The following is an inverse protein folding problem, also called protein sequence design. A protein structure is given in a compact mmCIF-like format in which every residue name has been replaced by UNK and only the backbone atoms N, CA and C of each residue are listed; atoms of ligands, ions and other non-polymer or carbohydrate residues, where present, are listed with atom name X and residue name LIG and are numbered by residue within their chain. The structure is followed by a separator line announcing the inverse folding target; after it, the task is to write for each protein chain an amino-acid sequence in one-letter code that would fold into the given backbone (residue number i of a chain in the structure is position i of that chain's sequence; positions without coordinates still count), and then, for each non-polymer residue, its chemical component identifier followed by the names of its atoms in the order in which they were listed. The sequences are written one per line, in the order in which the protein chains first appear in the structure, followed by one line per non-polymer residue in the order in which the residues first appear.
data_IF_956493281658
#
_entry.id   IF_956493281658
#
_cell.length_a   1.000
_cell.length_b   1.000
_cell.length_c   1.000
_cell.angle_alpha   90.00
_cell.angle_beta   90.00
_cell.angle_gamma   90.00
#
_symmetry.space_group_name_H-M   'P 1'
#
loop_
_entity.id
_entity.type
_entity.pdbx_description
1 polymer ?
#
# COMPACT_ATOMS: atom_id res chain seq x y z
N UNK A 1 -18.12 -34.97 18.45
CA UNK A 1 -18.00 -33.67 17.93
C UNK A 1 -16.92 -32.65 18.20
N UNK A 2 -15.32 -32.94 17.36
CA UNK A 2 -14.37 -32.33 17.63
C UNK A 2 -14.76 -30.77 17.10
N UNK A 3 -14.74 -29.58 17.86
CA UNK A 3 -13.77 -28.25 17.11
C UNK A 3 -12.54 -28.45 17.04
N UNK A 4 -12.69 -27.84 15.89
CA UNK A 4 -11.17 -27.83 15.40
C UNK A 4 -11.31 -26.18 15.49
N UNK A 5 -10.55 -25.95 16.77
CA UNK A 5 -10.18 -24.34 17.02
C UNK A 5 -8.94 -23.91 16.25
N UNK A 6 -9.78 -23.58 14.69
CA UNK A 6 -8.27 -22.70 13.85
C UNK A 6 -8.20 -21.43 14.14
N UNK A 7 -6.70 -21.73 14.41
CA UNK A 7 -5.65 -21.26 14.86
C UNK A 7 -5.80 -19.80 13.99
N UNK A 8 -5.91 -18.75 14.37
CA UNK A 8 -6.31 -17.55 13.50
C UNK A 8 -4.79 -17.53 13.21
N UNK A 9 -4.65 -17.78 12.01
CA UNK A 9 -3.04 -17.23 11.60
C UNK A 9 -3.60 -15.65 10.85
N UNK A 10 -3.25 -14.47 12.34
CA UNK A 10 -3.32 -13.29 11.77
C UNK A 10 -2.10 -13.57 9.95
N UNK A 11 -2.66 -12.70 9.32
CA UNK A 11 -2.35 -12.53 8.10
C UNK A 11 -1.10 -11.45 8.23
N UNK A 12 0.39 -11.88 8.02
CA UNK A 12 1.12 -10.99 7.57
C UNK A 12 1.53 -10.08 6.42
N UNK A 13 0.72 -9.05 6.59
CA UNK A 13 0.89 -8.12 5.06
C UNK A 13 1.38 -7.65 4.80
N UNK A 14 2.38 -7.36 5.72
CA UNK A 14 3.87 -6.74 5.03
C UNK A 14 4.95 -7.89 4.69
N UNK A 15 4.67 -9.06 4.90
CA UNK A 15 5.26 -10.17 3.84
C UNK A 15 4.60 -11.02 3.02
N UNK A 16 3.51 -10.09 2.64
CA UNK A 16 2.82 -10.51 1.27
C UNK A 16 3.30 -9.49 0.56
N UNK A 17 3.12 -7.93 1.05
CA UNK A 17 3.42 -6.94 0.33
C UNK A 17 5.05 -7.16 -0.29
N UNK A 18 5.72 -7.44 0.60
CA UNK A 18 7.02 -7.90 0.67
C UNK A 18 7.54 -8.76 -0.75
N UNK A 19 6.62 -10.10 -0.75
CA UNK A 19 6.37 -11.00 -1.42
C UNK A 19 6.02 -10.68 -2.86
N UNK A 20 5.09 -9.50 -2.97
CA UNK A 20 4.56 -8.99 -4.51
C UNK A 20 5.31 -8.05 -5.00
N UNK A 21 6.01 -6.87 -4.32
CA UNK A 21 6.60 -6.19 -5.03
C UNK A 21 7.19 -6.32 -5.83
N UNK A 22 7.44 -6.08 -7.02
CA UNK A 22 8.48 -6.24 -8.05
C UNK A 22 9.90 -5.88 -7.95
N UNK A 23 11.13 -6.89 -8.40
CA UNK A 23 12.72 -6.10 -7.44
C UNK A 23 12.57 -5.28 -8.97
N UNK A 24 13.41 -4.01 -8.74
CA UNK A 24 13.78 -3.32 -9.39
C UNK A 24 14.54 -3.00 -10.00
N UNK A 25 14.34 -2.91 -11.60
CA UNK A 25 15.42 -3.27 -12.87
C UNK A 25 16.41 -2.60 -12.36
N UNK A 26 18.14 -2.97 -12.74
CA UNK A 26 19.12 -2.51 -12.54
C UNK A 26 19.72 -2.02 -13.69
N UNK A 27 20.09 -0.39 -13.65
CA UNK A 27 21.12 0.00 -14.71
C UNK A 27 22.24 -1.31 -15.09
N UNK A 28 22.38 -0.63 -16.04
CA UNK A 28 23.61 -1.71 -16.89
C UNK A 28 24.81 -2.00 -16.48
N UNK A 29 25.23 -3.01 -15.67
CA UNK A 29 26.66 -3.22 -15.71
C UNK A 29 27.63 -2.75 -16.42
N UNK A 30 27.24 -2.26 -17.43
CA UNK A 30 28.77 -2.09 -18.84
C UNK A 30 28.63 -0.47 -19.18
N UNK A 31 27.66 -0.09 -19.07
CA UNK A 31 27.56 1.63 -19.43
C UNK A 31 26.84 2.60 -18.39
N UNK A 32 25.94 1.62 -17.12
CA UNK A 32 24.83 2.27 -16.70
C UNK A 32 24.30 3.12 -16.99
N UNK A 33 23.78 3.25 -17.99
CA UNK A 33 22.56 3.30 -18.84
C UNK A 33 21.13 2.39 -18.27
N UNK A 34 19.86 2.78 -18.22
CA UNK A 34 19.24 2.46 -18.04
C UNK A 34 18.49 1.80 -18.95
N UNK A 35 18.17 -0.03 -18.99
CA UNK A 35 17.53 -1.37 -19.67
C UNK A 35 16.15 -0.68 -19.93
N UNK A 36 16.30 -1.72 -21.67
CA UNK A 36 14.98 -1.21 -22.19
C UNK A 36 14.42 -3.14 -22.39
N UNK A 37 13.09 -3.07 -22.47
CA UNK A 37 12.70 -4.70 -22.54
C UNK A 37 13.38 -5.23 -23.87
N UNK A 38 14.15 -6.40 -23.53
CA UNK A 38 14.47 -6.85 -25.17
C UNK A 38 13.98 -7.70 -25.22
N UNK A 39 13.35 -8.42 -24.28
CA UNK A 39 11.92 -9.68 -24.77
C UNK A 39 11.05 -9.76 -23.15
N UNK A 40 9.68 -9.99 -23.60
CA UNK A 40 8.39 -10.40 -23.09
C UNK A 40 7.26 -11.24 -23.83
N UNK A 41 7.31 -12.16 -22.91
CA UNK A 41 6.08 -13.28 -23.59
C UNK A 41 6.67 -14.76 -23.28
N UNK A 42 5.72 -15.58 -23.28
CA UNK A 42 5.65 -17.30 -23.53
C UNK A 42 6.03 -18.05 -22.52
N UNK A 43 5.60 -17.32 -21.39
CA UNK A 43 5.46 -17.89 -19.66
C UNK A 43 6.96 -17.79 -19.22
N UNK A 44 7.95 -17.03 -20.34
CA UNK A 44 9.68 -16.76 -19.44
C UNK A 44 9.73 -15.65 -18.64
N UNK A 45 10.77 -15.26 -17.60
CA UNK A 45 10.96 -14.22 -17.50
C UNK A 45 11.47 -13.01 -18.22
N UNK A 46 10.78 -11.90 -18.16
CA UNK A 46 10.81 -10.70 -18.86
C UNK A 46 12.72 -10.09 -18.53
N UNK A 47 12.99 -10.14 -20.53
CA UNK A 47 14.17 -9.61 -20.13
C UNK A 47 15.18 -8.29 -20.48
N UNK A 48 15.71 -7.58 -19.77
CA UNK A 48 15.87 -5.92 -20.40
C UNK A 48 17.29 -6.48 -20.59
N UNK A 49 17.63 -5.54 -21.55
CA UNK A 49 19.09 -4.93 -22.26
C UNK A 49 19.79 -3.95 -22.58
N UNK A 50 20.62 -3.75 -23.12
CA UNK A 50 21.13 -2.03 -23.64
C UNK A 50 19.92 -2.61 -25.47
N UNK A 51 20.23 -1.54 -25.61
CA UNK A 51 19.72 -1.86 -26.99
C UNK A 51 20.38 -2.40 -28.05
N UNK A 52 19.77 -3.28 -28.92
CA UNK A 52 20.62 -4.24 -29.83
C UNK A 52 21.20 -3.17 -30.87
N UNK A 53 22.48 -3.83 -31.48
CA UNK A 53 23.40 -3.14 -32.40
C UNK A 53 22.59 -2.86 -33.95
N UNK A 54 21.23 -3.78 -34.24
CA UNK A 54 20.37 -3.43 -35.62
C UNK A 54 19.58 -2.32 -34.89
N UNK A 55 19.48 -2.24 -33.75
CA UNK A 55 18.18 -1.00 -33.11
C UNK A 55 18.69 0.02 -33.46
N UNK A 56 20.27 0.30 -32.97
CA UNK A 56 20.81 1.62 -33.28
C UNK A 56 21.40 1.96 -34.36
N UNK A 57 20.81 1.12 -35.54
CA UNK A 57 21.20 1.65 -36.68
C UNK A 57 22.71 1.73 -36.94
N UNK A 58 23.79 1.13 -36.70
CA UNK A 58 25.22 1.60 -36.84
C UNK A 58 26.19 0.72 -37.29
N UNK A 59 26.01 -0.88 -37.55
CA UNK A 59 27.37 -1.73 -37.80
C UNK A 59 26.79 -2.49 -38.80
N UNK A 60 27.27 -2.57 -40.74
CA UNK A 60 27.46 -3.73 -40.95
C UNK A 60 28.17 -4.81 -40.30
N UNK A 61 26.81 -5.95 -40.49
CA UNK A 61 26.49 -7.40 -39.71
C UNK A 61 28.42 -7.60 -39.61
N UNK A 62 28.97 -8.42 -38.67
CA UNK A 62 30.50 -8.73 -38.43
C UNK A 62 31.40 -7.92 -38.68
N UNK A 63 31.10 -6.24 -38.63
CA UNK A 63 32.04 -5.35 -38.27
C UNK A 63 32.72 -5.12 -37.10
N UNK A 64 33.88 -5.05 -36.78
CA UNK A 64 33.98 -4.40 -35.57
C UNK A 64 33.29 -3.66 -34.28
N UNK A 65 32.67 -2.36 -35.06
CA UNK A 65 31.40 -2.43 -34.11
C UNK A 65 30.27 -2.74 -33.50
N UNK A 66 29.76 -4.36 -34.94
CA UNK A 66 28.83 -4.85 -34.33
C UNK A 66 29.24 -5.46 -33.63
N UNK A 67 30.11 -6.36 -33.74
CA UNK A 67 31.22 -7.33 -32.54
C UNK A 67 31.03 -6.59 -31.21
N UNK A 68 31.50 -5.68 -30.93
CA UNK A 68 31.42 -4.54 -30.14
C UNK A 68 30.12 -4.19 -29.17
N UNK A 69 29.28 -3.75 -30.13
CA UNK A 69 27.99 -3.63 -29.83
C UNK A 69 27.30 -4.71 -29.00
N UNK A 70 27.58 -6.33 -29.72
CA UNK A 70 26.77 -7.01 -29.67
C UNK A 70 27.20 -7.87 -28.18
N UNK A 71 28.62 -7.86 -28.09
CA UNK A 71 29.13 -8.25 -26.68
C UNK A 71 28.72 -7.34 -25.90
N UNK A 72 28.15 -6.05 -25.83
CA UNK A 72 28.09 -5.04 -24.96
C UNK A 72 26.65 -5.62 -24.21
N UNK A 73 25.69 -5.51 -25.68
CA UNK A 73 24.18 -6.59 -25.56
C UNK A 73 23.98 -7.45 -24.66
N UNK A 74 24.70 -8.36 -24.86
CA UNK A 74 24.80 -10.02 -24.18
C UNK A 74 25.44 -9.96 -22.73
N UNK A 75 26.03 -8.68 -22.65
CA UNK A 75 26.76 -8.55 -20.99
C UNK A 75 25.59 -7.04 -20.77
N UNK A 76 24.94 -7.02 -21.06
CA UNK A 76 23.79 -5.50 -20.05
C UNK A 76 22.82 -6.52 -19.76
N UNK A 77 22.48 -7.68 -20.70
CA UNK A 77 21.27 -8.72 -20.14
C UNK A 77 20.54 -8.29 -18.92
N UNK A 78 19.78 -8.44 -18.96
CA UNK A 78 19.37 -8.70 -17.22
C UNK A 78 18.02 -9.74 -16.97
N UNK A 79 17.87 -10.84 -16.30
CA UNK A 79 16.43 -11.22 -16.66
C UNK A 79 15.71 -10.73 -15.10
N UNK A 80 14.57 -10.59 -15.48
CA UNK A 80 13.56 -10.35 -14.54
C UNK A 80 12.78 -11.31 -14.36
N UNK A 81 12.80 -11.93 -12.69
CA UNK A 81 11.68 -12.94 -12.60
C UNK A 81 10.67 -12.87 -11.54
N UNK A 82 10.51 -11.18 -10.97
CA UNK A 82 10.20 -10.87 -9.83
C UNK A 82 8.84 -9.68 -11.04
N UNK A 83 8.10 -9.49 -11.52
CA UNK A 83 7.38 -8.51 -12.06
C UNK A 83 6.88 -8.01 -11.30
N UNK A 84 6.24 -8.59 -9.47
CA UNK A 84 5.08 -7.79 -9.45
C UNK A 84 3.65 -7.98 -9.13
N UNK A 85 2.72 -8.30 -8.51
CA UNK A 85 1.87 -8.36 -8.69
C UNK A 85 0.96 -7.22 -7.99
N UNK A 86 0.55 -6.04 -8.84
CA UNK A 86 -0.12 -4.76 -8.65
C UNK A 86 -2.01 -4.71 -8.00
N UNK A 87 -2.40 -6.05 -8.61
CA UNK A 87 -3.75 -6.14 -7.87
C UNK A 87 -3.74 -6.53 -6.53
N UNK A 88 -2.64 -7.38 -6.11
CA UNK A 88 -2.77 -8.47 -4.83
C UNK A 88 -2.03 -7.02 -4.14
N UNK A 89 -0.77 -6.51 -4.60
CA UNK A 89 -0.61 -5.11 -3.74
C UNK A 89 -2.16 -4.40 -2.96
N UNK A 90 -2.81 -3.83 -4.25
CA UNK A 90 -3.75 -2.99 -4.09
C UNK A 90 -4.56 -3.52 -2.86
N UNK A 91 -4.72 -5.38 -3.31
CA UNK A 91 -5.68 -5.90 -2.24
C UNK A 91 -5.33 -5.78 -0.63
N UNK A 92 -3.54 -5.71 -0.86
CA UNK A 92 -2.97 -5.66 0.47
C UNK A 92 -3.27 -4.14 1.44
N UNK A 93 -3.17 -3.42 0.41
CA UNK A 93 -3.57 -1.97 0.97
C UNK A 93 -5.29 -1.64 1.44
N UNK A 94 -6.21 -2.73 0.45
CA UNK A 94 -7.75 -2.18 0.92
C UNK A 94 -7.89 -3.11 2.45
N UNK A 95 -7.07 -4.59 2.34
CA UNK A 95 -7.08 -4.93 3.32
C UNK A 95 -6.51 -4.45 5.01
N UNK A 96 -5.64 -3.44 4.34
CA UNK A 96 -4.97 -2.65 5.93
C UNK A 96 -5.63 -1.66 6.05
N UNK A 97 -6.77 -0.78 5.42
CA UNK A 97 -7.79 0.28 5.48
C UNK A 97 -9.11 -0.41 6.41
N UNK A 98 -9.58 -1.44 6.00
CA UNK A 98 -10.78 -2.45 6.32
C UNK A 98 -10.21 -3.25 7.64
N UNK A 99 -9.18 -2.91 8.33
CA UNK A 99 -8.62 -3.78 9.03
C UNK A 99 -8.94 -3.31 10.62
N UNK A 100 -9.63 -3.30 12.08
CA UNK A 100 -9.59 -3.00 12.69
C UNK A 100 -8.32 -2.53 13.58
N UNK A 101 -8.24 -1.10 13.73
CA UNK A 101 -7.54 -0.70 15.16
C UNK A 101 -7.90 -0.29 16.15
N UNK A 102 -6.62 -0.12 17.54
CA UNK A 102 -7.01 0.00 18.63
C UNK A 102 -6.54 0.95 18.38
N UNK A 103 -6.72 2.72 19.07
CA UNK A 103 -6.07 3.25 19.08
C UNK A 103 -6.02 3.77 21.04
N UNK A 104 -4.65 3.88 21.48
CA UNK A 104 -4.85 3.76 22.78
C UNK A 104 -3.68 5.17 23.51
N UNK A 105 -3.61 5.50 25.12
CA UNK A 105 -2.48 6.45 25.52
C UNK A 105 -3.46 7.50 26.27
N UNK A 106 -2.44 8.43 26.66
CA UNK A 106 -3.38 9.40 27.48
C UNK A 106 -4.47 10.42 26.94
N UNK A 107 -5.46 11.13 26.91
CA UNK A 107 -6.11 12.08 26.40
C UNK A 107 -5.21 12.63 25.31
N UNK A 108 -4.40 13.32 25.42
CA UNK A 108 -3.66 13.91 24.71
C UNK A 108 -3.02 13.29 23.61
N UNK A 109 -2.85 12.24 23.34
CA UNK A 109 -2.50 11.10 21.90
C UNK A 109 -3.20 10.68 21.46
N UNK A 110 -4.52 10.56 22.10
CA UNK A 110 -5.85 9.80 21.38
C UNK A 110 -6.69 10.98 20.85
N UNK A 111 -6.44 12.07 21.41
CA UNK A 111 -7.09 13.39 20.98
C UNK A 111 -6.43 13.64 19.99
N UNK A 112 -5.32 13.98 19.11
CA UNK A 112 -4.24 14.17 18.44
C UNK A 112 -4.34 13.02 17.15
N UNK A 113 -4.06 11.34 17.62
CA UNK A 113 -4.64 10.60 16.75
C UNK A 113 -6.26 10.51 16.36
N UNK A 114 -7.29 10.74 16.87
CA UNK A 114 -8.62 10.87 16.27
C UNK A 114 -8.42 12.27 15.47
N UNK A 115 -7.99 13.38 15.67
CA UNK A 115 -7.85 14.67 14.82
C UNK A 115 -7.15 14.35 13.59
N UNK A 116 -5.80 13.60 13.16
CA UNK A 116 -5.70 12.57 12.39
C UNK A 116 -6.11 12.42 11.54
N UNK A 117 -7.13 11.42 11.68
CA UNK A 117 -7.76 10.59 10.98
C UNK A 117 -9.07 10.87 9.19
N UNK A 118 -8.99 10.49 8.18
CA UNK A 118 -9.41 11.23 6.96
C UNK A 118 -10.86 11.44 7.49
N UNK A 119 -11.44 12.43 7.03
CA UNK A 119 -13.62 12.38 6.63
C UNK A 119 -13.35 11.19 5.93
N UNK A 120 -14.76 10.25 6.55
CA UNK A 120 -15.15 9.25 6.29
C UNK A 120 -14.71 7.95 7.53
N UNK A 121 -13.75 8.71 8.23
CA UNK A 121 -14.01 7.35 9.27
C UNK A 121 -14.98 7.15 9.88
N UNK A 122 -14.88 5.65 10.23
CA UNK A 122 -15.59 5.21 11.54
C UNK A 122 -14.66 5.06 12.49
N UNK A 123 -15.00 5.16 14.12
CA UNK A 123 -14.86 4.53 14.98
C UNK A 123 -15.69 4.01 15.92
N UNK A 124 -15.33 2.99 16.78
CA UNK A 124 -16.36 3.07 18.14
C UNK A 124 -15.46 2.65 19.26
N UNK A 125 -16.60 2.72 20.57
CA UNK A 125 -15.79 2.61 22.23
C UNK A 125 -17.03 1.60 22.36
N UNK A 126 -15.98 0.88 23.26
CA UNK A 126 -15.80 -0.17 23.96
C UNK A 126 -17.25 0.16 24.69
N UNK A 127 -17.68 1.26 25.05
CA UNK A 127 -18.21 1.50 26.61
C UNK A 127 -20.09 2.32 25.92
N UNK A 128 -20.57 1.81 26.25
CA UNK A 128 -22.09 2.95 25.92
C UNK A 128 -22.09 3.73 26.88
N UNK A 129 -21.94 5.08 26.16
CA UNK A 129 -21.81 6.35 26.30
C UNK A 129 -22.83 7.00 26.93
N UNK A 130 -22.91 8.04 27.69
CA UNK A 130 -24.29 8.93 28.07
C UNK A 130 -25.03 9.26 27.17
N UNK A 131 -24.42 9.50 25.88
CA UNK A 131 -25.05 10.08 24.71
C UNK A 131 -25.82 8.95 23.81
N UNK A 132 -25.49 7.40 24.80
CA UNK A 132 -26.89 6.41 23.88
C UNK A 132 -26.46 6.11 22.38
N UNK A 133 -24.53 5.85 22.20
CA UNK A 133 -24.40 5.09 21.30
C UNK A 133 -22.71 5.37 20.96
N UNK A 134 -22.26 3.93 20.47
CA UNK A 134 -21.07 3.46 20.47
C UNK A 134 -19.99 3.96 19.23
N UNK A 135 -20.85 3.96 18.48
CA UNK A 135 -19.96 4.12 16.82
C UNK A 135 -20.11 5.80 16.66
N UNK A 136 -19.54 6.39 15.84
CA UNK A 136 -18.70 7.43 15.61
C UNK A 136 -18.79 7.65 13.96
N UNK A 137 -18.69 8.26 12.89
CA UNK A 137 -18.18 8.34 11.95
C UNK A 137 -17.49 10.04 11.75
N UNK A 138 -16.85 10.05 11.30
CA UNK A 138 -16.37 11.32 11.14
C UNK A 138 -16.65 12.54 9.37
N UNK A 139 -16.82 13.51 9.74
CA UNK A 139 -17.80 14.06 8.72
C UNK A 139 -17.53 15.50 8.46
N UNK A 140 -17.36 16.15 6.97
CA UNK A 140 -17.17 17.49 6.98
C UNK A 140 -18.13 17.78 6.14
N UNK A 141 -19.25 18.81 7.00
CA UNK A 141 -19.70 20.10 6.10
C UNK A 141 -19.04 21.20 5.42
N UNK A 142 -19.62 21.43 4.18
CA UNK A 142 -19.22 23.19 3.72
C UNK A 142 -18.51 24.07 4.44
N UNK A 143 -17.75 24.53 5.10
CA UNK A 143 -17.40 25.91 5.46
C UNK A 143 -17.13 25.35 6.97
N UNK A 144 -16.98 23.90 7.82
CA UNK A 144 -16.79 23.66 9.04
C UNK A 144 -15.46 22.94 8.55
N UNK A 145 -14.96 22.88 10.34
CA UNK A 145 -13.77 21.87 11.16
C UNK A 145 -14.29 20.31 10.50
N UNK A 146 -13.40 19.46 10.22
CA UNK A 146 -14.07 18.14 10.38
C UNK A 146 -14.28 17.81 12.06
N UNK A 147 -16.06 17.18 12.39
CA UNK A 147 -16.40 17.08 13.53
C UNK A 147 -16.47 15.23 13.71
N UNK A 148 -16.91 14.75 14.85
CA UNK A 148 -17.34 13.27 14.57
C UNK A 148 -19.07 13.40 15.07
N UNK A 149 -19.58 13.02 14.69
CA UNK A 149 -21.05 12.46 14.65
C UNK A 149 -21.21 10.71 15.22
N UNK A 150 -22.24 11.25 16.41
CA UNK A 150 -22.47 9.75 16.39
C UNK A 150 -23.65 9.48 15.36
N UNK A 151 -23.21 7.66 15.14
CA UNK A 151 -24.33 7.03 14.04
C UNK A 151 -25.50 7.06 14.74
N UNK A 152 -26.61 7.45 13.23
CA UNK A 152 -27.84 7.68 13.66
C UNK A 152 -28.75 8.68 14.74
N UNK A 153 -27.69 9.32 15.02
CA UNK A 153 -27.87 10.93 15.72
C UNK A 153 -27.36 11.76 14.89
N UNK A 154 -28.03 12.98 15.47
CA UNK A 154 -27.70 14.49 14.79
C UNK A 154 -26.50 15.62 15.85
N UNK A 155 -25.89 14.92 16.78
CA UNK A 155 -25.00 15.13 17.55
C UNK A 155 -23.54 15.00 17.47
N UNK A 156 -23.02 16.65 16.93
CA UNK A 156 -21.22 16.66 16.97
C UNK A 156 -20.53 16.11 17.98
N UNK A 157 -19.73 15.41 18.05
CA UNK A 157 -18.76 15.13 19.34
C UNK A 157 -17.26 15.75 19.03
N UNK A 158 -16.43 16.70 19.72
CA UNK A 158 -14.54 17.33 19.37
C UNK A 158 -14.10 15.61 19.85
N UNK A 159 -13.11 15.63 18.91
CA UNK A 159 -11.74 14.14 19.61
C UNK A 159 -11.83 14.23 20.98
N UNK A 160 -11.47 15.79 21.54
CA UNK A 160 -11.20 15.67 23.30
C UNK A 160 -12.38 15.16 23.84
N UNK A 161 -13.59 15.63 23.62
CA UNK A 161 -14.60 15.35 24.62
C UNK A 161 -14.67 13.35 24.42
N UNK A 162 -14.46 12.87 23.06
CA UNK A 162 -14.49 11.32 22.95
C UNK A 162 -13.57 10.98 23.60
N UNK A 163 -11.88 11.58 23.59
CA UNK A 163 -10.76 11.01 24.39
C UNK A 163 -10.51 11.14 26.10
N UNK A 164 -11.36 12.04 26.11
CA UNK A 164 -11.61 12.08 27.93
C UNK A 164 -12.47 10.86 28.60
N UNK A 165 -13.38 11.10 27.57
CA UNK A 165 -14.58 9.54 28.12
C UNK A 165 -13.83 8.15 28.08
N UNK A 166 -12.96 7.90 26.82
CA UNK A 166 -13.41 6.54 26.58
C UNK A 166 -11.63 6.39 25.69
N UNK A 167 -10.96 5.37 26.42
CA UNK A 167 -10.07 4.76 25.77
C UNK A 167 -10.28 3.09 26.44
N UNK A 168 -9.77 2.09 25.46
CA UNK A 168 -9.44 2.15 24.19
C UNK A 168 -10.80 2.73 23.37
N UNK A 169 -9.93 3.16 21.75
CA UNK A 169 -11.09 3.41 20.60
C UNK A 169 -10.66 2.41 19.70
N UNK A 170 -11.36 1.86 19.19
CA UNK A 170 -11.07 1.04 18.14
C UNK A 170 -11.64 1.83 16.54
N UNK A 171 -10.60 1.96 15.64
CA UNK A 171 -10.88 2.45 14.00
C UNK A 171 -11.70 1.40 13.39
N UNK A 172 -12.75 1.43 13.17
CA UNK A 172 -13.79 0.37 12.60
C UNK A 172 -13.47 0.29 10.93
N UNK A 173 -13.09 1.75 10.42
CA UNK A 173 -12.47 1.68 9.35
C UNK A 173 -11.72 3.38 9.30
N UNK A 174 -11.08 3.20 8.12
CA UNK A 174 -10.35 4.83 8.06
C UNK A 174 -11.04 5.29 6.37
N UNK A 175 -11.47 6.29 6.78
CA UNK A 175 -12.03 7.26 5.61
C UNK A 175 -10.91 7.73 4.21
N UNK A 176 -11.60 7.65 3.27
CA UNK A 176 -10.38 7.98 2.08
C UNK A 176 -10.12 9.77 2.31
N UNK A 177 -9.46 10.46 2.38
CA UNK A 177 -8.31 11.22 2.42
C UNK A 177 -9.14 11.90 1.18
N UNK A 178 -9.50 13.20 0.83
CA UNK A 178 -9.88 13.91 -0.30
C UNK A 178 -8.50 14.60 -0.22
#
# INVERSE_FOLDING_TARGET
MSTTTGADTALDLDAIERRFTADPIPDCRVCHAELEVASMGGGRATEYACPRPYAAGFARLGSPEWKAQSEHYGRSKYTHFRSGDSEVLALVAEVRRLRPRVITGDVEAVTAALDGLPVGSIITTDVDIEWGGDVFHRTQFPNALPTWYLAGGSKSVRSEDIARHQVPITVLREGVGA
#
